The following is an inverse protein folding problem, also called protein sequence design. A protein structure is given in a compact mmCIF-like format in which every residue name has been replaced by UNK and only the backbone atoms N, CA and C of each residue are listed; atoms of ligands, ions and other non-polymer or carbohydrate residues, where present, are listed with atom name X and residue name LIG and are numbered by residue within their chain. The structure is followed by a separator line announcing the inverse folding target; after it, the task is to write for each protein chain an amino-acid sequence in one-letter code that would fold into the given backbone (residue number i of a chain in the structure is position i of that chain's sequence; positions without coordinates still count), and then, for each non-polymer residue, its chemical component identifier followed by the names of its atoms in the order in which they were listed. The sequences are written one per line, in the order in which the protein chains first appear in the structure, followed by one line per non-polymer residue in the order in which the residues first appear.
data_IF_024791509544
#
_entry.id   IF_024791509544
#
_cell.length_a   1.000
_cell.length_b   1.000
_cell.length_c   1.000
_cell.angle_alpha   90.00
_cell.angle_beta   90.00
_cell.angle_gamma   90.00
#
_symmetry.space_group_name_H-M   'P 1'
#
loop_
_entity.id
_entity.type
_entity.pdbx_description
1 polymer ?
#
# COMPACT_ATOMS: atom_id res chain seq x y z
N UNK A 1 -47.48 27.50 -1.08
CA UNK A 1 -47.71 25.68 -1.50
C UNK A 1 -47.42 25.06 -2.49
N UNK A 2 -45.32 24.76 -2.42
CA UNK A 2 -44.58 24.92 -3.42
C UNK A 2 -45.10 23.11 -3.39
N UNK A 3 -45.26 22.34 -4.28
CA UNK A 3 -44.97 20.71 -4.40
C UNK A 3 -43.63 20.42 -5.02
N UNK A 4 -43.23 19.11 -4.32
CA UNK A 4 -41.84 18.44 -4.28
C UNK A 4 -42.22 17.65 -5.14
N UNK A 5 -40.79 17.34 -6.12
CA UNK A 5 -40.67 16.70 -7.28
C UNK A 5 -40.87 15.08 -6.51
N UNK A 6 -41.30 14.21 -7.33
CA UNK A 6 -41.06 12.56 -6.68
C UNK A 6 -39.17 12.26 -6.97
N UNK A 7 -38.36 11.23 -6.02
CA UNK A 7 -37.76 10.79 -6.20
C UNK A 7 -37.47 9.47 -6.99
N UNK A 8 -36.65 9.80 -8.32
CA UNK A 8 -36.60 8.80 -9.08
C UNK A 8 -35.26 7.72 -7.84
N UNK A 9 -35.93 6.44 -7.63
CA UNK A 9 -35.02 5.81 -7.67
C UNK A 9 -34.27 4.87 -8.58
N UNK A 10 -32.71 5.14 -7.92
CA UNK A 10 -31.65 4.65 -9.03
C UNK A 10 -31.75 3.14 -8.44
N UNK A 11 -31.93 2.36 -9.71
CA UNK A 11 -31.24 1.02 -9.61
C UNK A 11 -29.92 0.54 -9.50
N UNK A 12 -29.68 0.26 -8.57
CA UNK A 12 -28.17 -0.46 -7.80
C UNK A 12 -27.92 -1.76 -8.80
N UNK A 13 -27.01 -1.23 -9.69
CA UNK A 13 -26.19 -2.57 -10.76
C UNK A 13 -25.06 -2.98 -9.68
N UNK A 14 -25.19 -4.04 -9.38
CA UNK A 14 -24.39 -5.08 -8.70
C UNK A 14 -23.26 -5.09 -9.78
N UNK A 15 -22.22 -4.74 -9.32
CA UNK A 15 -21.02 -5.17 -9.78
C UNK A 15 -20.48 -6.11 -9.03
N UNK A 16 -20.16 -7.29 -10.01
CA UNK A 16 -19.32 -8.86 -9.09
C UNK A 16 -17.88 -8.17 -9.23
N UNK A 17 -17.91 -7.95 -7.65
CA UNK A 17 -16.61 -8.48 -7.20
C UNK A 17 -15.07 -9.87 -7.59
N UNK A 18 -14.68 -9.80 -8.53
CA UNK A 18 -13.55 -10.25 -8.98
C UNK A 18 -12.63 -10.58 -8.03
N UNK A 19 -12.53 -11.82 -7.40
CA UNK A 19 -11.57 -11.96 -6.27
C UNK A 19 -10.18 -12.08 -6.33
N UNK A 20 -9.66 -10.59 -6.10
CA UNK A 20 -7.71 -10.81 -6.32
C UNK A 20 -7.71 -11.52 -5.70
N UNK A 21 -6.83 -12.79 -6.36
CA UNK A 21 -5.99 -14.43 -5.91
C UNK A 21 -4.52 -13.49 -5.67
N UNK A 22 -4.36 -12.56 -4.93
CA UNK A 22 -2.53 -12.06 -4.14
C UNK A 22 -2.01 -13.36 -3.69
N UNK A 23 -1.28 -13.87 -4.74
CA UNK A 23 -0.39 -15.59 -4.38
C UNK A 23 0.78 -14.60 -4.98
N UNK A 24 1.47 -13.59 -4.54
CA UNK A 24 2.91 -13.21 -4.53
C UNK A 24 3.77 -14.08 -3.55
N UNK A 25 4.27 -15.19 -3.82
CA UNK A 25 6.17 -15.05 -3.21
C UNK A 25 6.90 -15.56 -4.08
N UNK A 26 8.26 -15.40 -4.29
CA UNK A 26 9.24 -15.98 -4.40
C UNK A 26 9.71 -15.37 -5.62
N UNK A 27 11.26 -14.63 -5.88
CA UNK A 27 12.16 -14.85 -5.09
C UNK A 27 13.57 -14.33 -5.45
N UNK A 28 14.14 -13.91 -4.46
CA UNK A 28 15.43 -13.16 -5.07
C UNK A 28 16.44 -14.06 -5.96
N UNK A 29 16.69 -13.47 -7.26
CA UNK A 29 17.43 -14.23 -7.81
C UNK A 29 18.35 -13.55 -8.27
N UNK A 30 19.59 -13.18 -7.08
CA UNK A 30 20.75 -12.72 -6.88
C UNK A 30 21.37 -14.53 -6.53
N UNK A 31 22.04 -14.88 -7.98
CA UNK A 31 22.97 -16.12 -7.62
C UNK A 31 24.84 -15.77 -6.87
N UNK A 32 24.91 -16.38 -5.67
CA UNK A 32 26.39 -16.36 -5.19
C UNK A 32 27.38 -16.39 -6.68
N UNK A 33 28.35 -15.78 -6.54
CA UNK A 33 29.20 -16.23 -7.69
C UNK A 33 30.40 -16.61 -6.44
N UNK A 34 30.70 -18.37 -7.04
CA UNK A 34 31.83 -18.98 -5.95
C UNK A 34 32.37 -19.06 -7.26
N UNK A 35 33.86 -19.25 -7.09
CA UNK A 35 34.89 -18.76 -8.55
C UNK A 35 35.45 -19.80 -8.66
N UNK A 36 35.43 -20.57 -9.99
CA UNK A 36 36.90 -21.20 -10.52
C UNK A 36 37.85 -20.45 -11.56
N UNK A 37 38.56 -20.48 -11.18
CA UNK A 37 39.82 -20.16 -12.23
C UNK A 37 40.21 -21.09 -13.64
N UNK A 38 40.61 -20.33 -14.36
CA UNK A 38 41.22 -20.95 -15.59
C UNK A 38 41.13 -22.40 -16.50
N UNK A 39 40.20 -22.22 -16.85
CA UNK A 39 40.36 -23.14 -18.38
C UNK A 39 39.98 -22.65 -19.38
N UNK A 40 40.84 -22.07 -20.79
CA UNK A 40 40.49 -21.87 -21.91
C UNK A 40 40.64 -23.05 -22.77
N UNK A 41 39.54 -23.24 -22.71
CA UNK A 41 39.08 -25.02 -23.92
C UNK A 41 38.06 -24.61 -23.83
N UNK A 42 37.47 -24.50 -25.00
CA UNK A 42 35.98 -25.01 -25.25
C UNK A 42 34.77 -24.49 -24.55
N UNK A 43 34.60 -23.34 -24.13
CA UNK A 43 33.88 -22.83 -23.91
C UNK A 43 32.14 -23.52 -23.77
N UNK A 44 32.15 -24.66 -23.22
CA UNK A 44 30.39 -25.44 -23.30
C UNK A 44 29.32 -24.34 -22.72
N UNK A 45 28.66 -24.07 -23.64
CA UNK A 45 27.57 -22.72 -23.65
C UNK A 45 26.78 -23.22 -22.91
N UNK A 46 26.57 -23.12 -20.90
CA UNK A 46 25.77 -23.67 -20.59
C UNK A 46 24.10 -22.86 -20.85
N UNK A 47 23.69 -24.14 -21.63
CA UNK A 47 22.56 -23.32 -21.69
C UNK A 47 21.10 -24.06 -20.50
N UNK A 48 20.24 -22.59 -20.22
CA UNK A 48 19.74 -22.52 -18.83
C UNK A 48 17.89 -22.27 -19.63
N UNK A 49 17.73 -23.11 -18.66
CA UNK A 49 15.82 -22.99 -19.29
C UNK A 49 15.39 -21.62 -18.07
N UNK A 50 14.87 -20.46 -19.29
CA UNK A 50 13.86 -19.50 -18.86
C UNK A 50 12.86 -19.54 -19.13
N UNK A 51 11.92 -18.34 -18.56
CA UNK A 51 10.65 -18.21 -18.68
C UNK A 51 10.54 -16.82 -18.99
N UNK A 52 9.82 -16.71 -20.11
CA UNK A 52 9.50 -15.39 -20.99
C UNK A 52 9.05 -14.37 -19.77
N UNK A 53 9.89 -13.08 -19.49
CA UNK A 53 9.38 -11.78 -19.00
C UNK A 53 7.72 -11.48 -19.22
N UNK A 54 7.23 -11.37 -19.82
CA UNK A 54 6.02 -11.05 -20.29
C UNK A 54 5.40 -11.66 -19.37
N UNK A 55 4.10 -10.76 -18.84
CA UNK A 55 2.87 -11.29 -17.95
C UNK A 55 2.24 -12.10 -18.43
N UNK A 56 1.76 -11.72 -19.51
CA UNK A 56 1.25 -12.93 -20.35
C UNK A 56 1.60 -13.59 -21.37
N UNK A 57 2.71 -14.21 -21.20
CA UNK A 57 3.44 -15.09 -21.97
C UNK A 57 4.27 -16.22 -20.78
N UNK A 58 3.64 -17.50 -20.98
CA UNK A 58 4.01 -18.59 -20.21
C UNK A 58 5.59 -19.37 -20.71
N UNK A 59 5.81 -19.07 -22.13
CA UNK A 59 6.61 -19.82 -22.61
C UNK A 59 7.95 -20.00 -21.88
N UNK A 60 8.51 -21.15 -21.74
CA UNK A 60 10.26 -21.46 -21.61
C UNK A 60 11.06 -20.74 -23.01
N UNK A 61 11.80 -20.80 -22.72
CA UNK A 61 13.32 -20.61 -24.35
C UNK A 61 14.45 -21.14 -23.01
N UNK A 62 15.63 -21.51 -24.05
CA UNK A 62 16.73 -21.83 -23.58
C UNK A 62 17.43 -20.29 -23.50
N UNK A 63 18.62 -20.29 -22.54
CA UNK A 63 19.10 -18.82 -22.33
C UNK A 63 20.16 -19.09 -22.72
N UNK A 64 21.23 -18.65 -23.47
CA UNK A 64 22.66 -18.94 -23.38
C UNK A 64 23.43 -17.97 -22.39
N UNK A 65 24.09 -18.52 -21.22
CA UNK A 65 25.18 -18.01 -20.11
C UNK A 65 26.07 -17.60 -21.03
N UNK A 66 26.36 -17.37 -22.31
CA UNK A 66 26.98 -16.49 -23.06
C UNK A 66 27.66 -15.13 -21.71
N UNK A 67 28.74 -14.18 -22.21
CA UNK A 67 29.16 -13.13 -21.61
C UNK A 67 28.59 -11.96 -22.47
N UNK A 68 27.45 -11.97 -22.78
CA UNK A 68 26.43 -11.00 -23.87
C UNK A 68 25.26 -10.64 -22.83
N UNK A 69 24.51 -9.25 -22.98
CA UNK A 69 23.63 -9.30 -22.63
C UNK A 69 22.10 -10.26 -22.82
N UNK A 70 21.88 -10.67 -21.32
CA UNK A 70 21.02 -11.44 -21.16
C UNK A 70 19.72 -11.56 -21.83
N UNK A 71 19.26 -12.06 -22.45
CA UNK A 71 17.73 -12.79 -23.43
C UNK A 71 16.49 -12.90 -22.40
N UNK A 72 15.52 -11.91 -22.04
CA UNK A 72 14.64 -11.87 -20.97
C UNK A 72 13.03 -12.31 -22.27
N UNK A 73 13.18 -12.24 -23.34
CA UNK A 73 12.11 -12.76 -23.75
C UNK A 73 12.53 -13.90 -24.73
N UNK A 74 11.48 -14.84 -24.73
CA UNK A 74 11.88 -15.77 -26.00
C UNK A 74 11.81 -15.62 -27.77
N UNK A 75 11.60 -14.24 -28.05
CA UNK A 75 11.48 -13.28 -29.08
C UNK A 75 11.10 -12.37 -29.28
N UNK A 76 11.72 -11.19 -30.15
CA UNK A 76 11.49 -9.99 -30.36
C UNK A 76 10.37 -9.37 -30.35
N UNK A 77 9.43 -9.72 -30.68
CA UNK A 77 8.14 -9.59 -31.29
C UNK A 77 7.29 -9.72 -29.76
N UNK A 78 8.02 -10.41 -28.83
CA UNK A 78 7.37 -10.61 -27.15
C UNK A 78 7.60 -9.42 -27.17
N UNK A 79 9.29 -9.00 -27.19
CA UNK A 79 9.48 -8.18 -25.93
C UNK A 79 8.93 -6.67 -26.27
N UNK A 80 8.78 -6.51 -27.97
CA UNK A 80 7.70 -5.23 -28.29
C UNK A 80 6.71 -5.04 -27.69
N UNK A 81 5.92 -6.63 -27.65
CA UNK A 81 4.64 -6.17 -27.16
C UNK A 81 4.33 -6.03 -25.85
N UNK A 82 5.28 -5.95 -25.08
CA UNK A 82 5.64 -6.28 -23.75
C UNK A 82 5.91 -4.57 -23.39
N UNK A 83 7.16 -3.94 -24.18
CA UNK A 83 7.49 -2.59 -24.27
C UNK A 83 5.71 -1.85 -24.20
N UNK A 84 5.13 -2.16 -25.21
CA UNK A 84 4.17 -1.60 -25.89
C UNK A 84 2.82 -0.97 -25.04
N UNK A 85 3.07 -2.33 -23.91
CA UNK A 85 1.94 -3.07 -22.96
C UNK A 85 2.20 -2.13 -21.82
N UNK A 86 3.70 -1.81 -21.10
CA UNK A 86 4.02 -1.29 -20.58
C UNK A 86 4.08 0.43 -20.71
N UNK A 87 4.19 1.12 -21.87
CA UNK A 87 3.87 2.48 -22.51
C UNK A 87 2.36 2.40 -21.96
N UNK A 88 1.49 1.59 -22.72
CA UNK A 88 0.04 1.75 -22.01
C UNK A 88 -0.17 1.64 -21.10
N UNK A 89 0.50 1.01 -19.54
CA UNK A 89 0.41 0.91 -18.25
C UNK A 89 0.25 2.15 -17.49
N UNK A 90 1.57 2.86 -17.71
CA UNK A 90 2.32 4.09 -17.66
C UNK A 90 1.41 5.02 -17.73
N UNK A 91 1.14 5.43 -19.14
CA UNK A 91 0.16 6.22 -19.26
C UNK A 91 -1.37 6.25 -18.65
N UNK A 92 -1.72 4.98 -18.57
CA UNK A 92 -3.05 4.95 -17.51
C UNK A 92 -3.20 5.42 -16.15
N UNK A 93 -1.72 5.16 -15.60
CA UNK A 93 -1.37 5.03 -14.85
C UNK A 93 -1.28 6.67 -13.90
N UNK A 94 -0.70 7.55 -14.88
CA UNK A 94 -0.72 9.05 -14.95
C UNK A 94 -1.56 9.47 -14.94
N UNK A 95 -2.76 9.14 -15.88
CA UNK A 95 -3.78 9.53 -16.08
C UNK A 95 -4.44 9.63 -14.42
N UNK A 96 -4.64 8.51 -13.93
CA UNK A 96 -5.43 7.86 -12.96
C UNK A 96 -4.72 8.91 -11.29
N UNK A 97 -3.57 9.18 -11.32
CA UNK A 97 -2.54 10.33 -10.79
C UNK A 97 -3.37 11.56 -10.57
N UNK A 98 -3.39 11.94 -11.80
CA UNK A 98 -3.79 13.54 -12.12
C UNK A 98 -5.54 13.81 -11.32
N UNK A 99 -6.28 12.17 -12.07
CA UNK A 99 -7.32 12.61 -11.64
C UNK A 99 -7.83 12.50 -9.47
N UNK A 100 -6.66 11.42 -9.30
CA UNK A 100 -6.54 12.01 -7.90
C UNK A 100 -6.36 13.03 -7.56
N UNK A 101 -5.43 13.64 -7.95
CA UNK A 101 -4.86 14.90 -7.42
C UNK A 101 -5.80 15.55 -7.32
N UNK A 102 -6.65 15.91 -8.87
CA UNK A 102 -7.86 16.66 -8.77
C UNK A 102 -9.35 16.32 -7.53
N UNK A 103 -9.47 15.12 -7.32
CA UNK A 103 -10.34 14.68 -6.23
C UNK A 103 -9.30 15.03 -5.19
N UNK A 104 -8.38 15.04 -4.44
CA UNK A 104 -7.65 15.37 -3.25
C UNK A 104 -8.07 17.12 -3.36
N UNK A 105 -7.74 17.71 -4.63
CA UNK A 105 -7.99 19.29 -4.51
C UNK A 105 -9.53 20.02 -4.30
N UNK A 106 -10.23 18.86 -4.80
CA UNK A 106 -11.61 19.29 -4.26
C UNK A 106 -12.41 18.71 -2.98
N UNK A 107 -11.38 17.70 -2.33
CA UNK A 107 -11.57 17.63 -0.97
C UNK A 107 -11.15 18.65 0.05
N UNK A 108 -9.81 19.48 -0.19
CA UNK A 108 -9.15 20.55 0.47
C UNK A 108 -10.18 21.38 0.58
N UNK A 109 -10.58 21.79 -0.79
CA UNK A 109 -11.40 22.78 -0.54
C UNK A 109 -12.92 22.81 0.08
N UNK A 110 -13.42 21.76 0.37
CA UNK A 110 -14.68 21.23 0.98
C UNK A 110 -14.14 21.60 2.43
N UNK A 111 -12.97 20.77 2.95
CA UNK A 111 -12.69 21.56 4.38
C UNK A 111 -12.21 23.03 4.65
N UNK A 112 -11.41 23.54 3.55
CA UNK A 112 -11.27 24.84 4.01
C UNK A 112 -12.70 26.03 4.22
N UNK A 113 -13.57 25.54 3.43
CA UNK A 113 -14.74 25.54 3.63
C UNK A 113 -15.62 25.72 4.39
N UNK A 114 -15.73 24.67 5.03
CA UNK A 114 -16.40 24.50 6.47
C UNK A 114 -16.18 24.39 7.53
N UNK A 115 -14.82 25.38 7.38
CA UNK A 115 -14.16 26.42 8.36
C UNK A 115 -14.31 28.13 8.49
N UNK A 116 -15.05 28.29 7.09
CA UNK A 116 -15.27 29.61 6.79
C UNK A 116 -16.44 30.54 7.76
N UNK A 117 -17.51 29.62 7.92
CA UNK A 117 -18.74 29.25 8.97
C UNK A 117 -18.28 29.30 10.64
N UNK A 118 -18.04 28.70 11.79
CA UNK A 118 -17.15 28.85 12.60
C UNK A 118 -15.74 29.41 12.58
N UNK A 119 -15.69 30.17 13.46
CA UNK A 119 -14.69 30.73 14.12
C UNK A 119 -14.25 29.29 14.82
N UNK A 120 -12.94 28.26 13.84
CA UNK A 120 -12.37 27.53 14.47
C UNK A 120 -11.17 27.50 14.90
N UNK A 121 -11.29 27.79 16.55
CA UNK A 121 -10.05 28.06 17.36
C UNK A 121 -8.74 27.10 16.49
N UNK A 122 -7.54 27.78 16.26
CA UNK A 122 -6.37 26.82 15.35
C UNK A 122 -6.44 25.59 15.60
N UNK A 123 -6.18 24.92 15.28
CA UNK A 123 -5.49 23.55 15.66
C UNK A 123 -3.83 23.60 16.06
N UNK A 124 -3.39 24.40 16.96
CA UNK A 124 -2.58 24.84 17.47
C UNK A 124 -2.14 23.29 17.96
N UNK A 125 -1.08 22.80 17.70
CA UNK A 125 -0.72 21.26 17.73
C UNK A 125 -0.86 21.58 19.63
N UNK A 126 -1.27 20.15 19.92
CA UNK A 126 -1.15 20.21 21.71
C UNK A 126 -0.39 21.34 22.40
N UNK A 127 -0.74 21.53 23.06
CA UNK A 127 0.44 22.39 24.13
C UNK A 127 0.97 21.36 24.96
N UNK A 128 2.24 21.93 24.91
CA UNK A 128 2.72 21.03 26.16
C UNK A 128 2.29 21.09 27.42
N UNK A 129 1.43 21.93 27.80
CA UNK A 129 0.53 21.80 28.98
C UNK A 129 -0.88 21.03 28.62
N UNK A 130 -1.00 20.46 27.65
CA UNK A 130 -2.28 19.54 27.01
C UNK A 130 -1.48 18.22 27.24
N UNK A 131 -0.03 17.74 26.32
CA UNK A 131 0.26 16.50 26.93
C UNK A 131 0.61 16.80 27.98
N UNK A 132 0.86 17.12 29.04
CA UNK A 132 1.67 17.02 30.04
C UNK A 132 0.32 16.50 30.60
N UNK A 133 -0.83 17.02 30.86
CA UNK A 133 -2.31 16.70 31.30
C UNK A 133 -2.61 15.34 30.52
N UNK A 134 -1.96 14.67 29.39
CA UNK A 134 -2.96 14.25 28.87
C UNK A 134 -1.93 12.55 29.53
N UNK A 135 -0.63 12.70 30.00
CA UNK A 135 0.11 11.67 30.51
C UNK A 135 -0.30 11.37 31.95
N UNK A 136 -0.52 12.74 32.44
CA UNK A 136 -1.31 12.38 34.33
C UNK A 136 -2.59 11.69 33.95
N UNK A 137 -3.22 11.51 33.40
CA UNK A 137 -4.52 11.16 32.73
C UNK A 137 -4.29 9.45 32.38
N UNK A 138 -3.50 9.28 31.64
CA UNK A 138 -2.75 7.88 31.19
C UNK A 138 -1.94 7.23 31.98
N UNK A 139 -1.16 7.83 32.91
CA UNK A 139 -1.00 7.40 34.41
C UNK A 139 -2.00 6.89 35.55
N UNK A 140 -3.10 7.64 35.74
CA UNK A 140 -4.29 7.54 36.24
C UNK A 140 -4.50 6.34 35.77
N UNK A 141 -4.98 6.44 34.91
CA UNK A 141 -6.05 5.11 34.26
C UNK A 141 -5.01 3.63 34.17
N UNK A 142 -3.73 3.86 34.37
CA UNK A 142 -2.84 2.64 33.97
C UNK A 142 -3.01 2.18 35.38
N UNK A 143 -3.08 2.71 36.67
CA UNK A 143 -3.11 2.88 38.01
C UNK A 143 -4.41 1.74 37.80
N UNK A 144 -5.82 2.10 37.41
CA UNK A 144 -6.90 1.93 37.14
C UNK A 144 -7.01 0.08 36.94
N UNK A 145 -6.76 0.53 35.72
CA UNK A 145 -6.17 -0.58 34.54
C UNK A 145 -5.82 -2.05 34.98
N UNK A 146 -4.72 -1.87 36.15
CA UNK A 146 -4.57 -3.39 37.01
C UNK A 146 -5.38 -3.65 37.91
N UNK A 147 -6.71 -3.18 38.28
CA UNK A 147 -7.50 -3.87 38.76
C UNK A 147 -8.42 -4.71 37.48
N UNK A 148 -8.60 -4.07 36.32
CA UNK A 148 -9.43 -4.53 35.66
C UNK A 148 -9.28 -5.38 34.77
N UNK A 149 -7.62 -6.25 34.82
CA UNK A 149 -6.75 -7.27 34.76
C UNK A 149 -7.49 -8.60 35.45
N UNK A 150 -8.58 -9.23 34.94
CA UNK A 150 -8.85 -10.22 35.98
C UNK A 150 -11.03 -9.84 36.02
N UNK A 151 -11.26 -8.79 35.36
CA UNK A 151 -12.92 -8.76 35.43
C UNK A 151 -13.06 -9.47 34.03
N UNK A 152 -13.91 -10.31 33.97
CA UNK A 152 -14.55 -11.05 32.78
C UNK A 152 -15.45 -10.42 31.89
N UNK A 153 -15.84 -8.61 32.44
CA UNK A 153 -16.78 -7.99 31.75
C UNK A 153 -16.12 -7.34 30.48
N UNK A 154 -16.76 -7.35 29.39
CA UNK A 154 -16.52 -7.40 27.69
C UNK A 154 -16.11 -5.66 28.16
N UNK A 155 -16.87 -4.72 28.65
CA UNK A 155 -16.52 -3.19 29.19
C UNK A 155 -15.51 -3.11 29.50
N UNK A 156 -14.96 -4.28 30.40
CA UNK A 156 -13.48 -3.75 31.04
C UNK A 156 -12.46 -4.48 30.07
N UNK A 157 -12.56 -5.15 28.73
CA UNK A 157 -11.97 -5.83 28.64
C UNK A 157 -11.74 -4.39 27.20
N UNK A 158 -12.60 -3.85 26.86
CA UNK A 158 -12.70 -3.04 25.63
C UNK A 158 -11.87 -1.79 25.67
N UNK A 159 -12.19 -1.29 27.41
CA UNK A 159 -11.20 -0.41 27.95
C UNK A 159 -9.89 -0.28 28.28
N UNK A 160 -9.55 -1.86 28.30
CA UNK A 160 -8.09 -2.02 28.18
C UNK A 160 -7.09 -2.21 26.53
N UNK A 161 -8.40 -2.86 25.62
CA UNK A 161 -7.96 -2.62 24.42
C UNK A 161 -7.59 -0.73 24.17
N UNK A 162 -7.97 -0.20 24.74
CA UNK A 162 -8.63 1.27 24.17
C UNK A 162 -7.08 2.16 25.12
N UNK A 163 -6.98 1.86 26.28
CA UNK A 163 -5.75 2.32 26.93
C UNK A 163 -4.78 1.58 25.92
N UNK A 164 -4.41 0.64 25.69
CA UNK A 164 -3.18 -0.15 25.44
C UNK A 164 -3.17 0.40 23.84
N UNK A 165 -3.55 0.94 23.19
CA UNK A 165 -3.55 1.39 22.19
C UNK A 165 -3.72 3.11 22.15
N UNK A 166 -4.13 3.77 22.72
CA UNK A 166 -3.83 4.87 23.42
C UNK A 166 -1.74 5.13 23.71
N UNK A 167 -1.86 4.60 24.96
CA UNK A 167 -0.71 4.62 25.32
C UNK A 167 0.81 4.92 24.57
N UNK A 168 1.03 4.19 23.48
CA UNK A 168 2.18 4.71 22.54
C UNK A 168 2.03 5.72 21.67
N UNK A 169 1.04 6.40 21.53
CA UNK A 169 0.31 7.43 20.95
C UNK A 169 0.67 8.88 21.67
N UNK A 170 0.40 8.87 22.98
CA UNK A 170 0.94 10.37 24.06
C UNK A 170 2.48 9.27 24.51
N UNK A 171 2.56 8.60 24.54
CA UNK A 171 4.54 8.64 24.78
C UNK A 171 5.42 9.22 23.94
N UNK A 172 5.19 8.87 22.03
CA UNK A 172 5.76 9.55 20.83
C UNK A 172 5.57 10.91 20.51
N UNK A 173 4.54 11.34 21.04
CA UNK A 173 4.28 12.71 21.08
C UNK A 173 5.57 13.91 21.58
N UNK A 174 6.78 13.01 22.31
CA UNK A 174 7.49 13.81 22.98
C UNK A 174 9.28 13.60 22.56
N UNK A 175 9.37 12.55 22.05
CA UNK A 175 10.49 12.64 21.46
C UNK A 175 10.89 13.37 19.90
#
# INVERSE_FOLDING_TARGET
MLARPPFAVLASTSRASQRLRIGAPHGVCCGDVVGLAERRGESETLVLQATCANPRCDQAFDRDLGPGRRKDFHSEECRRRTEADRRKLTSRLEHYERQAETMRARLNAYIRSSHDGEPQTPCVGATPEQIRRARDAVMQVKGMARFLRGHEDEFAQDLLKLFDAVEPLVDATTD
#
